data_IF_458547891598
#
_entry.id   IF_458547891598
#
_cell.length_a   1.000
_cell.length_b   1.000
_cell.length_c   1.000
_cell.angle_alpha   90.00
_cell.angle_beta   90.00
_cell.angle_gamma   90.00
#
_symmetry.space_group_name_H-M   'P 1'
#
loop_
_entity.id
_entity.type
_entity.pdbx_description
1 polymer ?
#
# COMPACT_ATOMS: atom_id res chain seq x y z
N UNK A 1 -25.32 -15.22 -11.75
CA UNK A 1 -24.26 -14.84 -11.61
C UNK A 1 -24.17 -13.70 -10.74
N UNK A 2 -25.25 -13.18 -10.09
CA UNK A 2 -25.40 -11.81 -9.52
C UNK A 2 -24.94 -12.21 -7.56
N UNK A 3 -24.47 -13.00 -7.71
CA UNK A 3 -24.03 -13.28 -6.19
C UNK A 3 -22.38 -12.83 -5.51
N UNK A 4 -22.04 -13.36 -6.51
CA UNK A 4 -20.32 -13.37 -6.08
C UNK A 4 -20.06 -11.70 -6.53
N UNK A 5 -20.85 -10.71 -6.78
CA UNK A 5 -20.80 -9.45 -6.72
C UNK A 5 -20.79 -8.74 -5.26
N UNK A 6 -21.84 -9.54 -5.01
CA UNK A 6 -22.53 -8.98 -2.88
C UNK A 6 -21.19 -9.92 -2.33
N UNK A 7 -20.82 -10.93 -3.06
CA UNK A 7 -19.77 -11.41 -2.05
C UNK A 7 -18.28 -10.57 -1.98
N UNK A 8 -18.06 -10.32 -3.35
CA UNK A 8 -16.99 -9.32 -3.66
C UNK A 8 -17.07 -7.70 -2.76
N UNK A 9 -18.08 -7.19 -2.70
CA UNK A 9 -18.78 -6.10 -1.79
C UNK A 9 -18.76 -5.93 -0.79
N UNK A 10 -18.64 -7.19 0.46
CA UNK A 10 -18.11 -7.64 1.34
C UNK A 10 -16.57 -7.43 1.13
N UNK A 11 -16.10 -6.42 0.37
CA UNK A 11 -14.56 -5.98 0.36
C UNK A 11 -13.96 -5.06 1.71
N UNK A 12 -13.49 -6.06 2.39
CA UNK A 12 -12.65 -5.74 3.59
C UNK A 12 -12.83 -4.62 4.20
N UNK A 13 -13.63 -4.43 4.89
CA UNK A 13 -14.21 -3.58 6.28
C UNK A 13 -13.03 -3.40 6.72
N UNK A 14 -12.27 -2.32 6.55
CA UNK A 14 -10.94 -2.45 7.42
C UNK A 14 -11.73 -1.76 9.20
N UNK A 15 -10.67 -2.27 10.44
CA UNK A 15 -11.15 -2.16 11.70
C UNK A 15 -9.93 -2.03 12.15
N UNK A 16 -10.42 -1.71 13.92
CA UNK A 16 -9.25 -1.35 14.45
C UNK A 16 -8.39 -2.81 14.72
N UNK A 17 -7.19 -2.77 14.91
CA UNK A 17 -6.41 -3.48 14.55
C UNK A 17 -6.18 -4.56 13.42
N UNK A 18 -6.63 -3.95 12.83
CA UNK A 18 -5.68 -4.78 10.98
C UNK A 18 -4.85 -4.10 10.66
N UNK A 19 -4.13 -4.69 9.82
CA UNK A 19 -2.93 -4.49 8.75
C UNK A 19 -3.68 -3.93 7.84
N UNK A 20 -2.99 -2.64 7.05
CA UNK A 20 -2.97 -2.03 6.32
C UNK A 20 -2.47 -1.01 5.34
N UNK A 21 -2.26 -0.74 4.27
CA UNK A 21 -1.14 -0.45 3.67
C UNK A 21 -1.23 0.98 3.59
N UNK A 22 -0.63 1.68 3.98
CA UNK A 22 -0.57 3.61 3.95
C UNK A 22 0.29 4.39 2.78
N UNK A 23 0.14 5.14 2.37
CA UNK A 23 0.95 6.35 1.37
C UNK A 23 0.96 7.11 1.71
N UNK A 24 2.74 7.62 1.83
CA UNK A 24 3.19 8.78 2.29
C UNK A 24 3.57 10.03 1.06
N UNK A 25 2.79 10.35 1.56
CA UNK A 25 2.78 11.73 0.58
C UNK A 25 3.95 12.95 0.52
N UNK A 26 4.77 12.87 1.53
CA UNK A 26 5.87 13.71 1.56
C UNK A 26 6.92 13.43 0.18
N UNK A 27 7.74 14.46 0.20
CA UNK A 27 8.66 14.25 -0.93
C UNK A 27 9.47 13.39 -0.44
N UNK A 28 9.96 12.52 -1.73
CA UNK A 28 10.67 11.15 -1.68
C UNK A 28 10.16 10.51 -1.15
N UNK A 29 9.02 9.92 -0.50
CA UNK A 29 7.86 8.91 -0.95
C UNK A 29 6.90 8.91 -1.93
N UNK A 30 6.23 10.01 -2.13
CA UNK A 30 5.26 9.98 -3.15
C UNK A 30 5.29 8.61 -3.92
N UNK A 31 3.93 7.75 -3.47
CA UNK A 31 3.98 6.48 -4.88
C UNK A 31 4.22 5.42 -4.18
N UNK A 32 4.66 5.61 -2.35
CA UNK A 32 5.17 4.68 -1.97
C UNK A 32 3.93 3.91 -0.82
N UNK A 33 4.16 2.35 -0.10
CA UNK A 33 2.75 2.00 -0.12
C UNK A 33 3.84 1.49 1.92
N UNK A 34 3.37 1.69 2.79
CA UNK A 34 4.15 1.13 3.80
C UNK A 34 3.17 0.11 4.61
N UNK A 35 3.30 -1.01 5.37
CA UNK A 35 2.42 -1.53 6.28
C UNK A 35 2.35 -1.43 8.04
N UNK A 36 1.26 -1.00 7.75
CA UNK A 36 0.53 -0.43 9.08
C UNK A 36 -0.30 -0.98 9.95
N UNK A 37 -0.70 -0.91 11.40
CA UNK A 37 -2.06 -1.59 12.27
C UNK A 37 -2.87 -0.38 11.98
N UNK A 38 -4.07 -0.02 11.95
CA UNK A 38 -4.96 0.67 12.36
C UNK A 38 -5.37 0.69 13.91
N UNK A 39 -4.92 1.44 14.41
CA UNK A 39 -5.17 2.24 15.90
C UNK A 39 -6.73 2.48 15.84
N UNK A 40 -7.63 2.57 15.52
CA UNK A 40 -9.19 3.52 15.07
C UNK A 40 -10.12 2.39 14.49
N UNK A 41 -11.37 2.54 14.93
CA UNK A 41 -12.18 1.74 13.98
C UNK A 41 -12.78 2.80 13.24
N UNK A 42 -12.43 2.52 11.95
CA UNK A 42 -13.22 3.74 10.87
C UNK A 42 -14.56 4.14 11.19
N UNK A 43 -15.31 3.13 11.55
CA UNK A 43 -16.75 3.30 11.58
C UNK A 43 -17.48 4.16 13.01
N UNK A 44 -16.58 3.85 13.63
CA UNK A 44 -16.85 4.66 14.94
C UNK A 44 -16.05 6.34 15.19
N UNK A 45 -14.97 6.87 14.35
CA UNK A 45 -14.26 7.83 14.30
C UNK A 45 -14.75 8.41 13.10
N UNK A 46 -15.48 9.99 13.16
CA UNK A 46 -16.12 10.69 11.67
C UNK A 46 -14.78 11.14 11.15
N UNK A 47 -13.73 11.42 11.68
CA UNK A 47 -12.35 12.52 11.39
C UNK A 47 -12.12 11.92 9.89
N UNK A 48 -11.96 12.95 9.35
CA UNK A 48 -11.25 12.06 7.98
C UNK A 48 -9.62 11.91 8.16
N UNK A 49 -9.01 11.97 9.01
CA UNK A 49 -7.94 10.83 9.21
C UNK A 49 -7.92 9.87 10.26
N UNK A 50 -7.12 8.92 10.27
CA UNK A 50 -6.93 7.81 10.76
C UNK A 50 -5.88 7.85 11.91
N UNK A 51 -5.57 7.10 12.72
CA UNK A 51 -4.14 7.02 14.09
C UNK A 51 -3.84 5.85 12.77
N UNK A 52 -2.71 5.84 12.70
CA UNK A 52 -1.82 4.24 12.20
C UNK A 52 -0.33 3.81 12.74
N UNK A 53 -0.41 3.11 13.33
CA UNK A 53 1.62 2.42 13.65
C UNK A 53 1.85 1.44 12.45
N UNK A 54 3.02 1.98 12.05
CA UNK A 54 3.82 1.45 11.13
C UNK A 54 4.51 -0.11 11.66
N UNK A 55 4.50 -0.79 10.66
CA UNK A 55 5.06 -2.13 11.42
C UNK A 55 6.63 -2.29 10.99
N UNK A 56 7.38 -1.16 10.16
CA UNK A 56 8.76 -1.22 9.73
C UNK A 56 9.25 0.26 9.66
N UNK A 57 8.83 1.41 10.29
CA UNK A 57 9.25 2.09 10.67
C UNK A 57 9.08 2.72 12.22
N UNK A 58 10.39 3.41 12.97
CA UNK A 58 10.40 3.40 13.59
C UNK A 58 10.91 5.08 14.39
N UNK A 59 10.22 5.46 15.55
CA UNK A 59 10.93 6.68 16.16
C UNK A 59 12.50 6.73 16.02
N UNK A 60 13.29 8.00 16.34
CA UNK A 60 14.22 8.55 16.24
C UNK A 60 15.60 7.24 17.39
N UNK A 61 14.73 6.88 18.15
CA UNK A 61 14.62 5.75 19.19
C UNK A 61 15.39 4.16 18.23
N UNK A 62 14.76 4.04 17.23
CA UNK A 62 14.99 3.04 16.41
C UNK A 62 14.13 1.77 17.23
N UNK A 63 13.89 2.52 17.77
CA UNK A 63 12.84 0.86 18.81
C UNK A 63 11.52 1.00 18.99
N UNK A 64 10.58 2.25 18.96
CA UNK A 64 9.20 2.54 19.23
C UNK A 64 8.77 2.41 18.13
N UNK A 65 7.70 1.82 17.27
CA UNK A 65 7.18 1.86 16.18
C UNK A 65 6.53 3.74 15.87
N UNK A 66 7.21 4.12 14.81
CA UNK A 66 6.54 5.55 13.93
C UNK A 66 5.16 5.19 13.97
N UNK A 67 4.20 6.63 14.32
CA UNK A 67 2.86 6.49 15.02
C UNK A 67 2.14 7.79 14.27
N UNK A 68 1.26 7.66 12.94
CA UNK A 68 0.61 8.81 12.27
C UNK A 68 -0.73 9.12 12.04
N UNK A 69 -1.24 9.96 11.84
CA UNK A 69 -2.31 10.50 11.15
C UNK A 69 -2.96 10.83 9.72
N UNK A 70 -3.29 10.01 9.44
CA UNK A 70 -2.86 9.75 7.73
C UNK A 70 -4.55 9.95 7.11
N UNK A 71 -4.44 10.85 6.37
CA UNK A 71 -6.46 10.59 5.88
C UNK A 71 -6.51 9.50 4.87
N UNK A 72 -8.04 9.15 5.29
CA UNK A 72 -8.39 8.15 4.77
C UNK A 72 -8.10 7.44 3.48
N UNK A 73 -7.99 8.40 2.43
CA UNK A 73 -7.35 8.38 1.05
C UNK A 73 -6.13 8.03 0.94
N UNK A 74 -5.36 7.95 1.81
CA UNK A 74 -4.09 7.49 1.76
C UNK A 74 -4.08 5.72 2.54
N UNK A 75 -4.91 5.47 2.83
CA UNK A 75 -4.96 4.18 3.44
C UNK A 75 -5.91 2.81 2.11
N UNK A 76 -5.14 1.59 2.42
CA UNK A 76 -6.21 0.42 1.55
C UNK A 76 -5.92 -0.20 2.53
N UNK A 77 -6.74 -1.58 2.30
CA UNK A 77 -6.49 -2.80 2.76
C UNK A 77 -4.95 -3.03 2.18
N UNK A 78 -4.09 -4.37 3.15
CA UNK A 78 -3.27 -5.19 2.55
C UNK A 78 -3.79 -5.82 1.21
N UNK A 79 -3.14 -5.71 0.10
CA UNK A 79 -4.01 -6.63 -1.17
C UNK A 79 -3.42 -8.10 -0.97
N UNK A 80 -4.53 -9.07 -1.62
CA UNK A 80 -4.50 -10.55 -1.52
C UNK A 80 -2.94 -11.14 -1.95
N UNK A 81 -2.89 -11.95 -1.33
CA UNK A 81 -1.59 -12.63 -1.31
C UNK A 81 -1.86 -13.07 -3.11
N UNK A 82 -3.07 -13.70 -3.80
CA UNK A 82 -3.20 -13.87 -4.84
C UNK A 82 -3.33 -13.38 -6.07
N UNK A 83 -2.92 -11.65 -5.77
CA UNK A 83 -3.81 -10.92 -6.55
C UNK A 83 -2.80 -11.05 -7.64
N UNK A 84 -1.52 -11.29 -7.88
CA UNK A 84 -0.95 -11.62 -9.13
C UNK A 84 -0.79 -12.82 -9.56
N UNK A 85 -1.57 -13.58 -9.49
CA UNK A 85 -1.67 -15.37 -9.91
C UNK A 85 -2.16 -14.89 -11.07
N UNK A 86 -1.26 -15.57 -12.20
CA UNK A 86 -1.38 -15.75 -13.61
C UNK A 86 -0.99 -14.35 -14.21
N UNK A 87 -0.80 -13.42 -13.32
CA UNK A 87 -0.43 -11.91 -13.93
C UNK A 87 1.07 -12.32 -14.88
N UNK A 88 1.15 -11.75 -15.90
CA UNK A 88 2.13 -11.60 -16.75
C UNK A 88 2.26 -10.28 -17.44
N UNK A 89 3.75 -9.76 -16.19
CA UNK A 89 4.32 -8.56 -16.34
C UNK A 89 5.24 -8.69 -17.70
N UNK A 90 5.43 -7.36 -18.25
CA UNK A 90 5.57 -6.96 -19.43
C UNK A 90 6.29 -5.63 -19.70
N UNK A 91 7.06 -4.78 -20.55
CA UNK A 91 7.08 -3.76 -21.03
C UNK A 91 5.92 -2.53 -20.56
N UNK A 92 5.93 -1.26 -20.27
CA UNK A 92 4.87 -0.18 -19.82
C UNK A 92 4.11 -0.67 -19.03
N UNK A 93 3.81 -1.70 -18.21
CA UNK A 93 3.28 -2.40 -16.99
C UNK A 93 3.33 -1.43 -15.99
N UNK A 94 2.01 -0.97 -15.22
CA UNK A 94 2.60 -0.40 -14.02
C UNK A 94 2.06 -1.36 -12.78
N UNK A 95 3.43 -1.29 -11.92
CA UNK A 95 3.05 -2.60 -11.27
C UNK A 95 4.12 -1.74 -9.18
N UNK A 96 3.59 -2.25 -8.54
CA UNK A 96 4.16 -1.92 -7.15
C UNK A 96 5.61 -2.94 -7.29
N UNK A 97 6.78 -2.16 -6.75
CA UNK A 97 7.81 -3.30 -6.58
C UNK A 97 8.25 -2.87 -5.00
N UNK A 98 8.69 -4.26 -4.37
CA UNK A 98 9.04 -4.05 -2.66
C UNK A 98 10.30 -3.29 -2.74
N UNK A 99 10.51 -2.50 -1.95
CA UNK A 99 12.13 -1.63 -1.63
C UNK A 99 11.91 -0.96 -0.66
N UNK A 100 12.60 -0.71 0.44
CA UNK A 100 12.96 -0.14 1.96
C UNK A 100 11.73 0.28 2.38
N UNK A 101 11.39 -1.60 2.51
CA UNK A 101 10.20 -1.75 3.57
C UNK A 101 8.40 -1.15 3.04
N UNK A 102 8.70 -0.96 1.84
CA UNK A 102 7.47 -0.58 1.04
C UNK A 102 7.57 -0.90 -0.38
N UNK A 103 6.27 -0.92 -0.66
CA UNK A 103 5.81 -0.69 -2.11
C UNK A 103 5.84 0.23 -2.82
N UNK A 104 6.22 0.33 -3.60
CA UNK A 104 6.57 1.97 -4.71
C UNK A 104 5.98 1.38 -6.09
N UNK A 105 5.51 2.15 -6.49
CA UNK A 105 4.55 2.45 -7.43
C UNK A 105 5.21 2.93 -8.62
N UNK A 106 5.93 1.92 -9.87
CA UNK A 106 6.32 2.65 -11.24
C UNK A 106 6.13 2.16 -12.42
N UNK A 107 6.62 1.86 -13.36
CA UNK A 107 6.37 1.55 -14.73
C UNK A 107 7.36 0.25 -15.03
N UNK A 108 7.57 -1.16 -15.19
CA UNK A 108 8.43 -1.67 -16.13
C UNK A 108 8.96 -0.97 -17.29
N UNK A 109 10.26 -1.10 -17.70
CA UNK A 109 10.31 -0.28 -19.13
C UNK A 109 11.43 -1.30 -19.95
N UNK A 110 11.73 -2.50 -19.31
CA UNK A 110 12.55 -3.40 -19.88
C UNK A 110 12.33 -4.84 -19.13
N UNK A 111 11.99 -5.46 -19.69
CA UNK A 111 11.76 -7.34 -19.89
C UNK A 111 13.80 -7.96 -19.91
N UNK A 112 14.92 -8.27 -19.13
CA UNK A 112 15.52 -8.83 -19.58
C UNK A 112 15.52 -10.13 -20.00
N UNK A 113 16.47 -10.69 -20.80
CA UNK A 113 16.36 -12.41 -20.51
C UNK A 113 16.92 -12.86 -19.65
N UNK A 114 17.05 -12.57 -18.62
CA UNK A 114 17.17 -13.71 -17.18
C UNK A 114 15.85 -13.88 -16.27
N UNK A 115 14.55 -12.85 -16.94
CA UNK A 115 13.74 -12.84 -16.60
C UNK A 115 13.19 -11.45 -15.42
N UNK A 116 14.38 -10.77 -15.45
CA UNK A 116 14.34 -9.59 -14.11
C UNK A 116 14.00 -8.49 -15.13
N UNK A 117 13.13 -7.16 -14.14
CA UNK A 117 12.81 -6.16 -15.09
C UNK A 117 13.19 -5.32 -14.97
N UNK A 118 13.92 -4.15 -15.54
CA UNK A 118 14.08 -2.51 -15.26
C UNK A 118 12.87 -1.90 -14.75
N UNK A 119 13.13 -1.29 -13.54
CA UNK A 119 12.02 -0.54 -13.18
C UNK A 119 11.90 0.86 -13.20
N UNK A 120 11.24 1.79 -12.98
CA UNK A 120 11.57 3.27 -12.89
C UNK A 120 9.98 3.45 -11.98
N UNK A 121 10.63 4.68 -11.30
CA UNK A 121 9.81 5.45 -10.20
C UNK A 121 8.78 6.13 -10.71
N UNK A 122 7.27 5.99 -10.73
CA UNK A 122 6.55 6.66 -11.08
C UNK A 122 6.10 8.00 -10.53
N UNK A 123 7.62 8.87 -10.64
CA UNK A 123 7.83 10.36 -9.93
C UNK A 123 6.64 11.15 -10.70
N UNK A 124 5.70 11.61 -9.76
CA UNK A 124 4.34 12.45 -9.67
C UNK A 124 5.14 13.92 -9.79
N UNK A 125 5.69 14.50 -10.96
CA UNK A 125 5.60 16.18 -11.13
C UNK A 125 4.73 16.44 -10.80
N UNK A 126 4.56 17.12 -9.78
CA UNK A 126 3.73 18.48 -10.09
C UNK A 126 3.78 19.56 -10.37
#
# INVERSE_FOLDING_TARGET
>A
MKNNLKKKRKLLSIAKDFEVEVSIQEDGFKGSWYRAILEQNPTRVKEKKLRVCYKTMFNEDGVSPLKETIERSFIRPVPPECLNEGVVFKEGSVVDAYFNNGWWTGVIVVERPDGSFWFTLMIHQT
#
